data_IF_886615831999
#
_entry.id   IF_886615831999
#
_cell.length_a   1.000
_cell.length_b   1.000
_cell.length_c   1.000
_cell.angle_alpha   90.00
_cell.angle_beta   90.00
_cell.angle_gamma   90.00
#
_symmetry.space_group_name_H-M   'P 1'
#
loop_
_entity.id
_entity.type
_entity.pdbx_description
1 polymer ?
#
# COMPACT_ATOMS: atom_id res chain seq x y z
N UNK A 1 -15.31 17.91 -24.77
CA UNK A 1 -15.78 17.61 -23.17
C UNK A 1 -15.03 17.93 -21.76
N UNK A 2 -14.81 18.72 -21.97
CA UNK A 2 -13.64 19.49 -20.53
C UNK A 2 -13.54 19.09 -19.35
N UNK A 3 -13.23 17.90 -18.41
CA UNK A 3 -13.21 17.75 -17.43
C UNK A 3 -13.26 18.79 -15.95
N UNK A 4 -14.19 18.08 -15.57
CA UNK A 4 -14.93 19.63 -14.79
C UNK A 4 -14.26 19.65 -12.95
N UNK A 5 -13.07 18.65 -12.91
CA UNK A 5 -12.00 18.63 -12.03
C UNK A 5 -11.00 19.44 -11.70
N UNK A 6 -10.44 20.54 -13.20
CA UNK A 6 -9.30 21.30 -13.06
C UNK A 6 -9.32 21.79 -11.92
N UNK A 7 -7.93 22.14 -11.34
CA UNK A 7 -8.26 22.87 -9.58
C UNK A 7 -7.95 24.49 -10.15
N UNK A 8 -7.57 25.04 -11.48
CA UNK A 8 -7.01 26.61 -12.18
C UNK A 8 -8.60 26.74 -12.60
N UNK A 9 -9.86 26.30 -12.52
CA UNK A 9 -10.90 26.93 -13.15
C UNK A 9 -11.54 27.31 -11.63
N UNK A 10 -11.43 27.64 -10.71
CA UNK A 10 -11.80 27.98 -9.51
C UNK A 10 -11.93 29.01 -9.28
N UNK A 11 -12.99 30.42 -9.60
CA UNK A 11 -13.37 31.18 -9.73
C UNK A 11 -12.39 32.56 -9.00
N UNK A 12 -11.94 33.12 -9.91
CA UNK A 12 -11.22 34.81 -9.99
C UNK A 12 -12.07 35.23 -9.28
N UNK A 13 -13.19 35.51 -9.08
CA UNK A 13 -13.65 36.87 -8.15
C UNK A 13 -13.78 37.11 -6.76
N UNK A 14 -13.33 36.04 -5.90
CA UNK A 14 -13.56 35.68 -5.04
C UNK A 14 -12.74 36.64 -3.98
N UNK A 15 -11.80 37.42 -4.62
CA UNK A 15 -10.72 38.28 -3.81
C UNK A 15 -11.00 39.47 -3.52
N UNK A 16 -11.92 39.73 -4.16
CA UNK A 16 -12.21 41.59 -4.48
C UNK A 16 -13.98 41.91 -3.23
N UNK A 17 -13.74 41.30 -2.37
CA UNK A 17 -14.76 41.88 -0.88
C UNK A 17 -13.98 42.67 0.03
N UNK A 18 -13.54 43.86 0.21
CA UNK A 18 -13.13 44.54 1.38
C UNK A 18 -13.82 44.47 2.25
N UNK A 19 -14.23 43.38 2.79
CA UNK A 19 -15.00 43.44 4.08
C UNK A 19 -14.48 43.76 5.14
N UNK A 20 -14.25 45.55 5.93
CA UNK A 20 -14.10 45.40 7.33
C UNK A 20 -14.63 44.70 7.99
N UNK A 21 -13.36 44.05 8.83
CA UNK A 21 -13.65 42.65 9.34
C UNK A 21 -14.21 43.15 10.80
N UNK A 22 -15.55 42.96 10.60
CA UNK A 22 -16.65 42.84 11.63
C UNK A 22 -15.51 42.63 13.47
N UNK A 23 -14.90 43.68 14.03
CA UNK A 23 -14.50 43.41 15.19
C UNK A 23 -15.36 42.46 16.09
N UNK A 24 -14.61 41.31 16.13
CA UNK A 24 -15.49 40.24 17.00
C UNK A 24 -15.54 41.01 18.12
N UNK A 25 -16.99 40.77 18.55
CA UNK A 25 -17.44 41.46 20.08
C UNK A 25 -16.57 40.82 21.34
N UNK A 26 -16.78 39.74 20.73
CA UNK A 26 -15.42 38.31 22.00
C UNK A 26 -14.31 39.30 22.49
N UNK A 27 -13.83 40.18 21.04
CA UNK A 27 -12.22 40.68 20.96
C UNK A 27 -12.34 41.83 22.19
N UNK A 28 -13.28 42.64 21.88
CA UNK A 28 -13.78 43.95 22.63
C UNK A 28 -14.18 43.71 24.16
N UNK A 29 -14.71 42.53 24.34
CA UNK A 29 -15.73 42.09 25.45
C UNK A 29 -13.92 41.42 26.02
N UNK A 30 -13.68 41.13 25.72
CA UNK A 30 -12.24 40.33 26.62
C UNK A 30 -10.88 41.40 26.82
N UNK A 31 -11.01 42.94 26.13
CA UNK A 31 -10.29 44.23 26.37
C UNK A 31 -11.11 45.08 27.47
N UNK A 32 -12.39 44.82 27.57
CA UNK A 32 -12.90 45.11 28.60
C UNK A 32 -12.69 44.67 30.21
N UNK A 33 -12.81 43.05 29.89
CA UNK A 33 -12.07 42.17 30.96
C UNK A 33 -11.22 43.00 31.43
N UNK A 34 -9.99 42.74 30.97
CA UNK A 34 -8.91 42.80 31.16
C UNK A 34 -8.86 43.97 31.77
N UNK A 35 -9.01 44.88 31.24
CA UNK A 35 -9.29 46.25 31.98
C UNK A 35 -9.52 46.79 33.04
N UNK A 36 -10.60 45.73 33.93
CA UNK A 36 -11.17 45.47 35.17
C UNK A 36 -10.34 44.65 36.19
N UNK A 37 -9.54 43.67 35.30
CA UNK A 37 -8.80 42.92 36.23
C UNK A 37 -7.32 43.61 36.88
N UNK A 38 -6.64 44.73 36.47
CA UNK A 38 -5.02 45.58 36.68
C UNK A 38 -5.80 46.44 37.44
N UNK A 39 -4.57 46.85 38.14
CA UNK A 39 -4.54 48.14 38.83
C UNK A 39 -4.50 49.60 37.91
N UNK A 40 -5.08 50.34 37.75
CA UNK A 40 -4.73 51.30 37.02
C UNK A 40 -2.92 52.10 36.87
N UNK A 41 -1.92 51.81 37.40
CA UNK A 41 -0.63 51.74 37.32
C UNK A 41 0.02 50.89 35.88
N UNK A 42 -0.93 49.60 36.11
CA UNK A 42 -0.49 48.60 35.38
C UNK A 42 -0.83 48.80 33.67
N UNK A 43 -1.93 49.65 34.00
CA UNK A 43 -2.38 49.80 32.69
C UNK A 43 -2.01 50.75 31.84
N UNK A 44 -1.03 51.86 32.23
CA UNK A 44 -0.07 52.74 31.85
C UNK A 44 1.01 51.97 31.03
N UNK A 45 1.60 51.10 31.40
CA UNK A 45 2.39 50.16 30.82
C UNK A 45 2.40 49.54 29.78
N UNK A 46 0.88 49.49 29.90
CA UNK A 46 0.26 48.51 28.23
C UNK A 46 0.07 49.78 27.25
N UNK A 47 -0.06 50.72 27.23
CA UNK A 47 -0.19 51.79 26.54
C UNK A 47 0.14 51.69 25.02
N UNK A 48 -0.59 51.71 24.04
CA UNK A 48 0.42 51.81 22.81
C UNK A 48 0.99 53.15 22.18
N UNK A 49 2.33 52.32 22.00
CA UNK A 49 3.21 53.78 21.54
C UNK A 49 2.49 54.34 20.66
N UNK A 50 3.14 55.66 20.32
CA UNK A 50 2.52 56.95 19.03
C UNK A 50 2.73 55.63 17.65
N UNK A 51 1.58 55.78 16.65
CA UNK A 51 1.63 55.61 15.90
C UNK A 51 3.00 55.39 15.18
N UNK A 52 3.58 54.45 14.32
CA UNK A 52 5.20 54.64 13.44
C UNK A 52 4.84 55.52 12.84
N UNK A 53 6.14 56.44 12.17
CA UNK A 53 6.25 57.19 11.31
C UNK A 53 6.34 56.11 10.18
N UNK A 54 5.41 56.30 8.96
CA UNK A 54 5.43 55.90 7.84
C UNK A 54 6.96 56.28 6.91
N UNK A 55 7.59 54.87 6.79
CA UNK A 55 8.32 54.99 5.60
C UNK A 55 8.51 54.12 4.61
N UNK A 56 8.54 54.60 3.36
CA UNK A 56 7.91 54.09 2.10
C UNK A 56 9.11 53.10 2.00
N UNK A 57 8.59 51.84 1.19
CA UNK A 57 9.33 50.92 0.67
C UNK A 57 10.11 50.75 0.16
N UNK A 58 11.61 50.09 0.11
CA UNK A 58 12.52 50.44 -0.40
C UNK A 58 12.46 49.81 -1.70
N UNK A 59 13.41 50.86 -2.68
CA UNK A 59 12.96 50.09 -3.88
C UNK A 59 13.92 49.31 -4.54
N UNK A 60 13.08 47.85 -4.60
CA UNK A 60 13.18 46.93 -5.51
C UNK A 60 14.51 47.05 -6.32
N UNK A 61 15.45 46.48 -6.35
CA UNK A 61 16.84 46.30 -7.61
C UNK A 61 16.37 45.75 -8.20
N UNK A 62 16.54 45.60 -9.82
CA UNK A 62 16.49 44.48 -10.67
C UNK A 62 18.38 43.90 -10.36
N UNK A 63 17.97 42.45 -10.87
CA UNK A 63 19.31 41.89 -11.07
C UNK A 63 19.88 42.43 -12.27
N UNK A 64 21.61 42.01 -12.54
CA UNK A 64 21.83 42.27 -13.71
C UNK A 64 21.61 41.41 -14.83
N UNK A 65 21.52 41.80 -16.30
CA UNK A 65 20.98 41.09 -17.03
C UNK A 65 21.93 39.24 -17.35
N UNK A 66 21.00 38.74 -17.87
CA UNK A 66 21.78 37.27 -18.13
C UNK A 66 22.58 37.67 -19.38
N UNK A 67 24.41 36.84 -18.58
CA UNK A 67 25.25 36.73 -19.84
C UNK A 67 25.43 35.76 -20.19
N UNK A 68 26.01 35.19 -21.55
CA UNK A 68 25.96 33.73 -22.09
C UNK A 68 27.55 33.30 -21.79
N UNK A 69 27.23 31.63 -22.11
CA UNK A 69 28.44 31.05 -21.25
C UNK A 69 29.15 30.71 -22.18
N UNK A 70 29.52 31.13 -23.32
CA UNK A 70 30.54 31.33 -24.61
C UNK A 70 31.85 31.74 -24.05
N UNK A 71 31.64 32.69 -22.87
CA UNK A 71 33.12 32.72 -22.27
C UNK A 71 33.95 31.99 -21.70
N UNK A 72 33.27 30.52 -21.15
CA UNK A 72 33.94 29.80 -20.59
C UNK A 72 34.23 28.96 -21.36
N UNK A 73 34.12 28.63 -22.21
CA UNK A 73 34.41 27.28 -23.69
C UNK A 73 36.02 27.09 -23.09
N UNK A 74 36.95 28.08 -23.25
CA UNK A 74 38.33 27.96 -23.41
C UNK A 74 38.46 27.96 -21.87
N UNK A 75 37.96 27.35 -20.64
CA UNK A 75 38.05 27.01 -19.92
C UNK A 75 37.57 25.62 -19.21
N UNK A 76 37.47 24.35 -20.33
CA UNK A 76 37.35 23.13 -19.94
C UNK A 76 37.92 22.61 -20.30
N UNK A 77 38.21 21.46 -19.27
CA UNK A 77 39.41 20.66 -19.28
C UNK A 77 39.49 19.96 -20.52
N UNK A 78 40.91 19.31 -20.85
CA UNK A 78 40.91 18.55 -21.61
C UNK A 78 41.24 16.92 -21.63
N UNK A 79 40.61 15.85 -22.42
CA UNK A 79 40.80 14.89 -21.99
C UNK A 79 42.85 14.56 -20.83
N UNK A 80 43.48 15.33 -21.30
CA UNK A 80 44.63 15.24 -20.95
C UNK A 80 45.43 16.24 -19.84
N UNK A 81 44.47 16.67 -19.41
CA UNK A 81 44.62 17.34 -18.00
C UNK A 81 44.02 16.72 -16.56
N UNK A 82 44.80 16.65 -15.61
CA UNK A 82 43.86 16.36 -14.15
C UNK A 82 42.59 16.25 -13.89
N UNK A 83 42.10 16.85 -14.18
CA UNK A 83 40.71 18.05 -13.70
C UNK A 83 40.19 17.05 -14.74
N UNK A 84 39.89 16.33 -15.61
CA UNK A 84 39.09 15.84 -16.75
C UNK A 84 38.31 14.82 -15.83
N UNK A 85 36.96 14.76 -15.82
CA UNK A 85 36.35 13.52 -15.42
C UNK A 85 35.53 13.02 -16.25
N UNK A 86 36.16 11.99 -16.45
CA UNK A 86 35.33 10.92 -17.87
C UNK A 86 33.92 11.38 -18.37
N UNK A 87 33.04 11.03 -19.08
CA UNK A 87 31.61 10.67 -19.13
C UNK A 87 31.23 9.49 -18.51
N UNK A 88 30.47 9.73 -16.97
CA UNK A 88 29.77 8.37 -16.45
C UNK A 88 28.70 7.61 -17.18
N UNK A 89 29.04 5.82 -17.26
CA UNK A 89 28.62 5.49 -17.89
C UNK A 89 27.36 4.70 -18.12
N UNK A 90 26.74 4.87 -18.72
CA UNK A 90 25.24 4.36 -18.47
C UNK A 90 24.93 3.46 -17.60
N UNK A 91 25.08 3.68 -16.04
CA UNK A 91 24.65 2.37 -15.07
C UNK A 91 23.39 2.11 -15.14
N UNK A 92 22.34 1.18 -15.20
CA UNK A 92 21.63 0.39 -14.82
C UNK A 92 20.94 1.34 -13.41
N UNK A 93 19.69 2.06 -13.85
CA UNK A 93 19.12 2.32 -12.67
C UNK A 93 18.56 1.78 -11.54
N UNK A 94 18.18 1.97 -10.41
CA UNK A 94 17.96 0.98 -9.16
C UNK A 94 17.01 0.14 -9.33
N UNK A 95 15.55 0.88 -10.09
CA UNK A 95 14.84 0.37 -10.70
C UNK A 95 14.58 -0.93 -11.80
N UNK A 96 15.95 -0.65 -12.82
CA UNK A 96 15.62 -1.41 -13.75
C UNK A 96 16.54 -2.89 -12.99
N UNK A 97 16.92 -2.81 -12.27
CA UNK A 97 18.23 -3.54 -11.29
C UNK A 97 17.07 -4.23 -10.80
N UNK A 98 16.41 -3.91 -10.09
CA UNK A 98 14.82 -4.67 -9.52
C UNK A 98 14.25 -5.44 -10.46
N UNK A 99 13.59 -4.67 -11.47
CA UNK A 99 12.41 -5.51 -12.75
C UNK A 99 13.99 -6.33 -13.24
N UNK A 100 14.42 -6.48 -13.53
CA UNK A 100 15.77 -7.81 -13.71
C UNK A 100 15.65 -8.27 -12.56
N UNK A 101 15.58 -8.82 -11.68
CA UNK A 101 15.58 -9.73 -10.57
C UNK A 101 14.41 -9.83 -10.47
N UNK A 102 13.58 -9.24 -10.15
CA UNK A 102 12.02 -9.59 -10.17
C UNK A 102 11.45 -10.48 -11.32
N UNK A 103 12.11 -10.23 -12.46
CA UNK A 103 11.81 -10.95 -14.07
C UNK A 103 12.29 -12.51 -13.70
N UNK A 104 13.52 -12.48 -13.66
CA UNK A 104 14.88 -13.65 -13.15
C UNK A 104 14.17 -14.38 -12.17
N UNK A 105 13.34 -13.87 -10.63
CA UNK A 105 12.91 -14.92 -9.80
C UNK A 105 11.58 -15.52 -10.27
N UNK A 106 10.63 -15.10 -11.11
CA UNK A 106 9.33 -15.57 -11.80
C UNK A 106 10.02 -16.58 -12.64
N UNK A 107 10.82 -16.52 -14.02
CA UNK A 107 11.53 -17.26 -14.53
C UNK A 107 11.54 -18.58 -14.06
N UNK A 108 12.41 -18.51 -13.14
CA UNK A 108 13.33 -19.76 -12.03
C UNK A 108 12.14 -20.54 -11.27
N UNK A 109 11.02 -19.61 -10.95
CA UNK A 109 9.66 -20.26 -10.01
C UNK A 109 8.91 -21.10 -11.13
N UNK A 110 8.37 -20.73 -12.39
CA UNK A 110 8.39 -21.12 -13.80
C UNK A 110 9.01 -22.63 -14.19
N UNK A 111 10.59 -22.29 -13.96
CA UNK A 111 11.07 -23.55 -14.22
C UNK A 111 10.62 -24.79 -13.45
N UNK A 112 11.11 -24.37 -11.82
CA UNK A 112 11.15 -25.00 -11.20
C UNK A 112 9.79 -25.59 -10.79
N UNK A 113 8.45 -25.07 -10.85
CA UNK A 113 7.02 -25.54 -11.09
C UNK A 113 6.98 -26.21 -12.37
N UNK A 114 7.76 -26.83 -13.56
CA UNK A 114 7.93 -27.61 -14.94
C UNK A 114 8.43 -28.37 -14.49
N UNK A 115 9.49 -28.48 -13.53
CA UNK A 115 10.52 -29.95 -13.34
C UNK A 115 9.34 -30.09 -12.43
N UNK A 116 8.85 -29.64 -11.15
CA UNK A 116 8.08 -30.29 -9.91
C UNK A 116 6.47 -31.36 -10.68
N UNK A 117 5.98 -30.39 -11.56
CA UNK A 117 5.31 -31.50 -12.56
C UNK A 117 5.54 -32.48 -13.47
N UNK A 118 6.68 -32.63 -13.67
CA UNK A 118 7.06 -33.63 -14.61
C UNK A 118 7.34 -34.78 -13.44
N UNK A 119 7.86 -34.66 -12.40
CA UNK A 119 8.19 -35.46 -11.08
C UNK A 119 6.83 -36.11 -10.50
N UNK A 120 5.88 -35.74 -10.72
CA UNK A 120 4.65 -35.37 -9.67
C UNK A 120 3.90 -36.99 -10.56
N UNK A 121 3.58 -37.83 -9.68
CA UNK A 121 2.86 -39.57 -10.36
C UNK A 121 2.11 -39.98 -9.27
N UNK A 122 1.02 -39.09 -9.17
CA UNK A 122 -0.03 -39.46 -8.58
C UNK A 122 -0.71 -40.77 -8.34
N UNK A 123 -0.57 -42.21 -8.87
CA UNK A 123 -0.84 -43.47 -8.84
C UNK A 123 0.29 -43.91 -8.36
N UNK A 124 1.80 -43.44 -7.94
CA UNK A 124 2.51 -44.17 -7.28
C UNK A 124 2.92 -43.79 -6.49
N UNK A 125 2.09 -42.87 -5.56
CA UNK A 125 2.28 -41.98 -4.26
C UNK A 125 1.50 -42.89 -3.26
N UNK A 126 2.24 -43.71 -2.04
CA UNK A 126 1.70 -43.96 -0.88
C UNK A 126 0.79 -43.48 0.00
N UNK A 127 0.70 -42.44 -0.54
CA UNK A 127 -0.57 -41.65 0.51
C UNK A 127 -1.52 -41.60 -0.59
N UNK A 128 -2.08 -41.58 -1.48
CA UNK A 128 -2.60 -41.52 -2.33
C UNK A 128 -3.29 -43.19 -2.93
N UNK A 129 -4.19 -43.64 -1.33
CA UNK A 129 -4.95 -45.40 -2.00
C UNK A 129 -5.90 -45.33 -2.31
N UNK A 130 -6.81 -46.00 -2.55
CA UNK A 130 -8.38 -46.26 -2.96
C UNK A 130 -8.90 -45.24 -4.36
N UNK A 131 -10.05 -45.36 -3.97
CA UNK A 131 -10.65 -45.18 -5.76
C UNK A 131 -11.18 -43.16 -6.00
N UNK A 132 -10.56 -42.89 -6.56
CA UNK A 132 -10.46 -41.35 -6.85
C UNK A 132 -11.96 -40.88 -7.15
N UNK A 133 -13.23 -41.78 -7.49
CA UNK A 133 -14.12 -41.27 -7.57
C UNK A 133 -15.21 -41.20 -5.91
N UNK A 134 -14.34 -42.05 -5.11
CA UNK A 134 -14.83 -42.30 -3.36
C UNK A 134 -13.86 -41.81 -2.98
N UNK A 135 -13.44 -40.85 -2.96
CA UNK A 135 -12.35 -39.94 -2.30
C UNK A 135 -12.86 -38.54 -2.46
N UNK A 136 -13.02 -37.64 -0.88
CA UNK A 136 -13.17 -36.31 -0.76
C UNK A 136 -12.39 -35.69 -0.35
N UNK A 137 -11.66 -34.76 -0.86
CA UNK A 137 -10.52 -33.81 0.05
C UNK A 137 -11.06 -32.65 0.36
N UNK A 138 -11.17 -32.63 1.64
CA UNK A 138 -11.51 -31.64 2.99
C UNK A 138 -10.63 -30.66 3.07
N UNK A 139 -10.99 -28.91 2.78
CA UNK A 139 -9.26 -27.95 3.44
C UNK A 139 -10.07 -26.99 4.04
N UNK A 140 -9.22 -26.39 4.65
CA UNK A 140 -9.67 -25.20 5.51
C UNK A 140 -10.07 -26.06 6.65
N UNK A 141 -9.90 -26.97 7.47
CA UNK A 141 -10.14 -27.55 8.89
C UNK A 141 -9.59 -26.37 9.91
N UNK A 142 -9.93 -26.56 11.13
CA UNK A 142 -9.59 -26.13 11.98
C UNK A 142 -8.67 -27.05 12.88
N UNK A 143 -7.46 -26.65 13.00
CA UNK A 143 -5.92 -27.04 13.62
C UNK A 143 -6.70 -27.86 14.14
N UNK A 144 -7.22 -27.87 15.29
CA UNK A 144 -7.48 -28.93 16.35
C UNK A 144 -8.50 -29.30 16.43
N UNK A 145 -9.15 -29.54 15.21
CA UNK A 145 -10.19 -30.99 14.71
C UNK A 145 -9.44 -32.38 14.96
N UNK A 146 -9.86 -33.21 16.11
CA UNK A 146 -9.28 -34.66 15.84
C UNK A 146 -10.27 -35.17 14.46
N UNK A 147 -9.59 -36.01 14.46
CA UNK A 147 -10.09 -37.35 13.38
C UNK A 147 -11.77 -37.80 13.49
N UNK A 148 -11.47 -38.07 15.14
CA UNK A 148 -12.94 -38.48 15.50
C UNK A 148 -14.21 -37.47 15.82
N UNK A 149 -14.08 -36.78 15.36
CA UNK A 149 -14.48 -35.02 15.21
C UNK A 149 -15.23 -35.39 13.80
N UNK A 150 -14.66 -35.45 13.25
CA UNK A 150 -14.33 -35.18 11.60
C UNK A 150 -15.46 -36.75 10.75
N UNK A 151 -14.61 -37.83 11.25
CA UNK A 151 -15.41 -38.95 11.17
C UNK A 151 -17.00 -39.13 11.60
N UNK A 152 -17.28 -38.37 12.76
CA UNK A 152 -18.49 -38.45 13.39
C UNK A 152 -19.56 -37.24 12.57
N UNK A 153 -19.29 -36.38 12.05
CA UNK A 153 -19.54 -35.79 11.38
C UNK A 153 -19.86 -36.15 9.57
N UNK A 154 -19.05 -36.74 8.96
CA UNK A 154 -19.14 -37.70 7.88
C UNK A 154 -19.69 -38.32 7.65
N UNK A 155 -19.80 -39.27 8.61
CA UNK A 155 -20.59 -40.50 9.45
C UNK A 155 -22.38 -40.58 8.82
N UNK A 156 -22.28 -39.04 8.69
CA UNK A 156 -23.76 -39.15 8.60
C UNK A 156 -24.08 -39.33 7.12
N UNK A 157 -23.21 -39.07 6.31
CA UNK A 157 -23.22 -39.35 4.84
C UNK A 157 -23.35 -40.16 4.21
N UNK A 158 -22.46 -41.36 4.96
CA UNK A 158 -22.41 -42.97 4.88
C UNK A 158 -21.14 -43.36 5.59
N UNK A 159 -21.17 -44.67 5.65
CA UNK A 159 -19.36 -45.61 5.83
C UNK A 159 -18.15 -44.92 5.37
N UNK A 160 -17.36 -44.51 6.35
CA UNK A 160 -16.24 -44.41 6.06
C UNK A 160 -15.01 -45.57 6.42
N UNK A 161 -14.74 -45.73 4.75
CA UNK A 161 -13.65 -46.87 4.73
C UNK A 161 -12.14 -46.29 5.90
N UNK A 162 -11.79 -44.99 5.20
CA UNK A 162 -10.59 -44.80 6.07
C UNK A 162 -10.08 -43.43 5.45
N UNK A 163 -9.43 -42.73 6.52
CA UNK A 163 -8.97 -41.62 6.39
C UNK A 163 -7.60 -41.09 6.91
N UNK A 164 -6.96 -40.55 5.99
CA UNK A 164 -5.52 -39.81 5.54
C UNK A 164 -5.63 -38.53 6.19
N UNK A 165 -4.80 -37.96 6.50
CA UNK A 165 -4.41 -37.19 7.25
C UNK A 165 -2.67 -36.52 6.97
N UNK A 166 -3.00 -35.33 5.77
CA UNK A 166 -1.62 -35.39 5.31
C UNK A 166 -1.25 -34.33 6.58
N UNK A 167 -0.06 -33.85 7.28
CA UNK A 167 0.42 -32.77 7.93
C UNK A 167 1.36 -32.38 7.27
N UNK A 168 1.12 -31.11 6.44
CA UNK A 168 2.06 -30.28 5.64
C UNK A 168 2.62 -29.22 6.80
N UNK A 169 4.04 -29.33 7.04
CA UNK A 169 4.53 -28.34 8.08
C UNK A 169 4.27 -26.86 8.07
N UNK A 170 3.76 -26.28 6.52
CA UNK A 170 3.60 -25.01 6.79
C UNK A 170 2.35 -24.42 5.65
N UNK A 171 1.24 -25.26 5.58
CA UNK A 171 0.61 -24.75 4.62
C UNK A 171 -0.74 -26.03 5.40
N UNK A 172 -1.72 -25.24 5.93
CA UNK A 172 -2.64 -26.18 7.12
C UNK A 172 -3.09 -27.56 6.61
N UNK A 173 -3.38 -28.29 7.91
CA UNK A 173 -3.45 -29.86 7.97
C UNK A 173 -4.64 -30.08 6.40
N UNK A 174 -4.35 -30.73 5.46
CA UNK A 174 -5.35 -30.76 4.35
C UNK A 174 -5.40 -32.37 4.75
N UNK A 175 -6.69 -32.89 4.16
CA UNK A 175 -7.27 -34.09 5.24
C UNK A 175 -8.06 -34.71 4.01
N UNK A 176 -7.95 -36.09 3.60
CA UNK A 176 -8.54 -36.88 2.40
C UNK A 176 -9.63 -37.97 3.17
N UNK A 177 -10.73 -38.08 2.90
CA UNK A 177 -11.53 -38.94 3.42
C UNK A 177 -12.06 -40.11 2.09
N UNK A 178 -11.88 -41.28 2.50
CA UNK A 178 -12.25 -42.26 1.30
C UNK A 178 -13.47 -42.91 1.93
N UNK A 179 -14.81 -42.73 1.26
CA UNK A 179 -15.96 -43.47 1.64
C UNK A 179 -16.50 -44.48 1.03
N UNK A 180 -17.00 -45.68 2.11
CA UNK A 180 -17.56 -46.89 1.38
C UNK A 180 -18.56 -46.93 0.29
N UNK A 181 -19.65 -46.39 0.44
CA UNK A 181 -20.60 -46.55 -0.59
C UNK A 181 -20.70 -45.88 -2.08
N UNK A 182 -21.84 -46.25 -2.23
CA UNK A 182 -22.40 -46.29 -3.85
C UNK A 182 -23.14 -45.11 -4.59
N UNK A 183 -23.52 -44.04 -3.88
CA UNK A 183 -24.04 -42.86 -4.59
C UNK A 183 -23.60 -41.48 -4.14
N UNK A 184 -22.38 -41.20 -4.17
CA UNK A 184 -21.20 -40.14 -4.26
C UNK A 184 -20.96 -38.76 -4.50
N UNK A 185 -21.74 -38.72 -6.11
CA UNK A 185 -21.26 -37.72 -7.75
C UNK A 185 -22.30 -36.60 -6.53
N UNK A 186 -23.66 -36.87 -6.59
CA UNK A 186 -24.21 -35.60 -6.45
C UNK A 186 -24.53 -34.90 -4.75
N UNK A 187 -23.89 -36.25 -3.83
CA UNK A 187 -23.73 -35.41 -2.71
C UNK A 187 -22.47 -34.73 -1.90
N UNK A 188 -21.10 -35.15 -2.85
CA UNK A 188 -19.98 -34.08 -3.10
C UNK A 188 -20.54 -33.16 -3.18
N UNK A 189 -21.14 -32.52 -4.20
CA UNK A 189 -21.43 -31.68 -5.06
C UNK A 189 -22.28 -30.59 -4.04
N UNK A 190 -22.89 -31.40 -3.10
CA UNK A 190 -24.08 -30.51 -2.40
C UNK A 190 -23.13 -29.94 -0.98
N UNK A 191 -22.18 -31.08 -0.92
CA UNK A 191 -21.24 -30.55 0.74
C UNK A 191 -20.17 -29.22 -0.02
N UNK A 192 -20.39 -29.77 -1.38
CA UNK A 192 -19.27 -27.90 -1.65
C UNK A 192 -19.99 -27.00 -2.06
N UNK A 193 -21.30 -26.79 -2.01
CA UNK A 193 -22.55 -25.67 -2.17
C UNK A 193 -23.13 -25.50 -1.34
N UNK A 194 -22.60 -26.44 0.02
CA UNK A 194 -23.25 -25.58 1.48
C UNK A 194 -22.12 -25.21 2.36
N UNK A 195 -20.72 -24.93 2.03
CA UNK A 195 -20.05 -24.53 2.24
C UNK A 195 -19.80 -23.13 1.97
N UNK A 196 -20.18 -22.73 0.96
CA UNK A 196 -19.96 -21.63 0.07
C UNK A 196 -20.93 -20.46 0.64
N UNK A 197 -21.96 -20.62 1.25
CA UNK A 197 -22.89 -20.20 1.49
C UNK A 197 -22.90 -19.39 3.22
N UNK A 198 -21.86 -19.81 3.84
CA UNK A 198 -21.84 -19.57 5.30
C UNK A 198 -20.36 -18.92 5.17
#
# INVERSE_FOLDING_TARGET
MGDLNDPFMRNQNAAVQARTKVQNRSNVLQLKLVRRLFSPHLFIRFSLSAPLEFQPPPEQRKCPPYTGMAQYVSHFAEPRDPEYAPPKPNVETPAQKRARIHKSRLEKGVEKAAEDLKNYDPNNDPNASGDPYKTLFVARLNYETSDSKIKREFEAYGPIKQVCISEHSLTGSVRFFEMAARSHVLFAICLILRLEVY
#
